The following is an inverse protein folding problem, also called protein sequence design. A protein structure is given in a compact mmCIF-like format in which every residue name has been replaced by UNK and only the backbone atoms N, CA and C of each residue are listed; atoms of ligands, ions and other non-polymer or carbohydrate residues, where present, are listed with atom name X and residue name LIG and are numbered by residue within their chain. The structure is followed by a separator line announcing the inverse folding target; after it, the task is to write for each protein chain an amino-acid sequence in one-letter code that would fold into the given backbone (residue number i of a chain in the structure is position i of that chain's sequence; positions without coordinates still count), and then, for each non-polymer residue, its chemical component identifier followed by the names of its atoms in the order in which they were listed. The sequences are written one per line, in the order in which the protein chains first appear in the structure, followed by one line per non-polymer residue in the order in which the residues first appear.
data_IF_960267426337
#
_entry.id   IF_960267426337
#
_cell.length_a   1.000
_cell.length_b   1.000
_cell.length_c   1.000
_cell.angle_alpha   90.00
_cell.angle_beta   90.00
_cell.angle_gamma   90.00
#
_symmetry.space_group_name_H-M   'P 1'
#
loop_
_entity.id
_entity.type
_entity.pdbx_description
1 polymer ?
#
# COMPACT_ATOMS: atom_id res chain seq x y z
N UNK A 1 -27.54 -3.13 -45.44
CA UNK A 1 -27.48 -3.57 -44.82
C UNK A 1 -26.11 -3.01 -43.54
N UNK A 2 -26.88 -1.80 -42.22
CA UNK A 2 -25.73 -1.50 -41.93
C UNK A 2 -25.34 -2.58 -40.98
N UNK A 3 -24.13 -2.57 -40.46
CA UNK A 3 -22.95 -3.21 -39.78
C UNK A 3 -22.56 -2.44 -38.68
N UNK A 4 -23.30 -2.25 -37.80
CA UNK A 4 -23.47 -1.79 -36.27
C UNK A 4 -22.05 -2.30 -35.71
N UNK A 5 -21.22 -0.88 -36.22
CA UNK A 5 -19.16 -1.27 -35.47
C UNK A 5 -19.62 -0.98 -33.85
N UNK A 6 -19.20 -2.52 -33.10
CA UNK A 6 -19.46 -2.91 -32.10
C UNK A 6 -17.78 -2.32 -31.24
N UNK A 7 -17.60 -1.37 -31.25
CA UNK A 7 -16.46 -0.72 -30.81
C UNK A 7 -16.60 -0.93 -29.01
N UNK A 8 -15.67 -2.10 -28.90
CA UNK A 8 -15.58 -2.70 -27.56
C UNK A 8 -15.77 -2.19 -26.40
N UNK A 9 -16.59 -2.70 -25.74
CA UNK A 9 -16.70 -2.03 -23.83
C UNK A 9 -15.43 -2.07 -23.39
N UNK A 10 -14.44 -3.21 -23.98
CA UNK A 10 -12.97 -3.51 -23.73
C UNK A 10 -11.98 -2.27 -23.37
N UNK A 11 -12.01 -1.61 -24.40
CA UNK A 11 -11.65 0.02 -24.42
C UNK A 11 -11.96 0.76 -23.29
N UNK A 12 -13.30 0.79 -23.35
CA UNK A 12 -14.08 2.30 -22.20
C UNK A 12 -13.15 1.18 -20.91
N UNK A 13 -13.34 0.39 -20.48
CA UNK A 13 -12.82 -0.01 -19.20
C UNK A 13 -11.09 0.11 -19.28
N UNK A 14 -10.57 0.14 -20.26
CA UNK A 14 -9.22 -0.03 -20.21
C UNK A 14 -8.33 1.79 -19.83
N UNK A 15 -9.42 2.37 -20.29
CA UNK A 15 -9.31 3.48 -20.74
C UNK A 15 -9.58 4.16 -19.61
N UNK A 16 -10.93 3.62 -18.18
CA UNK A 16 -11.10 4.02 -17.10
C UNK A 16 -9.72 3.50 -16.38
N UNK A 17 -9.32 2.70 -15.99
CA UNK A 17 -8.49 2.14 -15.61
C UNK A 17 -7.66 2.40 -15.29
N UNK A 18 -6.74 3.01 -16.72
CA UNK A 18 -5.91 3.72 -16.80
C UNK A 18 -5.63 5.09 -16.18
N UNK A 19 -6.89 5.69 -16.36
CA UNK A 19 -7.30 7.11 -15.93
C UNK A 19 -7.01 7.19 -14.29
N UNK A 20 -7.45 5.53 -13.22
CA UNK A 20 -7.66 5.22 -11.77
C UNK A 20 -6.08 5.19 -11.59
N UNK A 21 -5.26 4.56 -12.18
CA UNK A 21 -3.68 4.19 -12.39
C UNK A 21 -2.71 5.84 -11.93
N UNK A 22 -3.27 6.45 -12.99
CA UNK A 22 -2.89 8.10 -13.46
C UNK A 22 -3.34 9.11 -12.06
N UNK A 23 -4.52 8.89 -11.49
CA UNK A 23 -4.67 9.28 -10.37
C UNK A 23 -4.03 8.86 -9.27
N UNK A 24 -4.19 7.97 -9.02
CA UNK A 24 -3.23 6.80 -7.74
C UNK A 24 -1.73 7.76 -7.81
N UNK A 25 -1.31 7.85 -8.43
CA UNK A 25 0.40 8.70 -8.90
C UNK A 25 0.32 9.67 -8.89
N UNK A 26 -0.64 10.47 -9.19
CA UNK A 26 -0.51 11.87 -8.81
C UNK A 26 -0.83 11.82 -7.22
N UNK A 27 -1.96 11.15 -7.02
CA UNK A 27 -1.94 10.94 -5.15
C UNK A 27 -1.14 11.04 -4.05
N UNK A 28 0.02 10.14 -4.73
CA UNK A 28 1.56 9.37 -4.14
C UNK A 28 2.10 10.83 -4.14
N UNK A 29 2.47 11.23 -5.13
CA UNK A 29 3.35 12.41 -5.66
C UNK A 29 2.97 13.46 -4.82
N UNK A 30 1.66 14.15 -4.59
CA UNK A 30 1.31 15.05 -3.51
C UNK A 30 1.49 14.50 -2.41
N UNK A 31 0.99 13.18 -1.70
CA UNK A 31 1.47 12.47 -0.53
C UNK A 31 3.16 13.13 -0.42
N UNK A 32 3.96 12.39 -1.03
CA UNK A 32 5.22 12.62 -1.42
C UNK A 32 5.81 13.90 -0.90
N UNK A 33 5.13 15.35 -1.43
CA UNK A 33 5.67 16.25 -1.53
C UNK A 33 5.47 16.94 -0.12
N UNK A 34 4.23 16.55 0.29
CA UNK A 34 3.29 16.59 1.79
C UNK A 34 4.38 16.43 2.94
N UNK A 35 5.18 15.04 2.33
CA UNK A 35 6.14 14.94 3.35
C UNK A 35 5.75 13.40 4.25
N UNK A 36 5.21 13.02 3.37
CA UNK A 36 3.92 11.44 3.50
C UNK A 36 4.68 10.54 2.84
N UNK A 37 5.14 9.19 3.21
CA UNK A 37 5.59 8.15 3.18
C UNK A 37 4.98 6.86 3.13
N UNK A 38 4.62 5.86 2.57
CA UNK A 38 4.25 4.88 2.01
C UNK A 38 4.52 3.80 2.21
N UNK A 39 4.29 2.73 3.09
CA UNK A 39 4.21 1.22 3.14
C UNK A 39 3.25 0.18 3.00
N UNK A 40 3.35 -0.62 1.77
CA UNK A 40 2.35 -1.27 1.23
C UNK A 40 2.70 -2.60 1.55
N UNK A 41 1.98 -3.36 2.21
CA UNK A 41 2.43 -4.92 2.60
C UNK A 41 0.88 -5.77 1.58
N UNK A 42 1.13 -6.85 1.18
CA UNK A 42 0.56 -8.05 0.82
C UNK A 42 0.98 -9.19 1.10
N UNK A 43 -0.57 -9.18 2.20
CA UNK A 43 0.20 -10.31 3.52
C UNK A 43 -0.43 -12.23 3.02
N UNK A 44 -1.80 -11.98 1.98
CA UNK A 44 -2.41 -12.89 1.25
C UNK A 44 -3.91 -13.01 2.20
N UNK A 45 -4.24 -14.40 2.44
CA UNK A 45 -5.40 -14.41 3.05
C UNK A 45 -4.85 -14.53 4.30
N UNK A 46 -5.51 -14.02 5.37
CA UNK A 46 -5.23 -14.10 6.99
C UNK A 46 -5.69 -15.55 7.49
N UNK A 47 -5.24 -17.16 7.81
CA UNK A 47 -5.39 -17.95 7.70
C UNK A 47 -5.75 -18.24 9.41
N UNK A 48 -4.72 -17.89 9.83
CA UNK A 48 -4.60 -18.10 11.49
C UNK A 48 -4.34 -16.84 11.87
N UNK A 49 -4.57 -16.99 13.72
CA UNK A 49 -4.48 -16.07 14.62
C UNK A 49 -2.78 -15.52 14.26
N UNK A 50 -2.05 -16.32 14.10
CA UNK A 50 -0.29 -16.02 14.10
C UNK A 50 -0.33 -15.25 12.87
N UNK A 51 -1.10 -15.53 11.99
CA UNK A 51 -0.82 -14.38 10.59
C UNK A 51 -1.86 -12.94 11.09
N UNK A 52 -2.76 -12.90 11.93
CA UNK A 52 -3.09 -11.59 12.52
C UNK A 52 -2.14 -11.30 13.10
N UNK A 53 -1.61 -11.70 13.96
CA UNK A 53 -0.60 -10.79 15.11
C UNK A 53 0.47 -10.42 14.96
N UNK A 54 0.91 -11.06 13.03
CA UNK A 54 2.11 -10.58 12.63
C UNK A 54 1.61 -8.90 12.26
N UNK A 55 0.30 -9.35 11.62
CA UNK A 55 -0.14 -7.71 10.78
C UNK A 55 -0.34 -6.70 12.04
N UNK A 56 -0.59 -7.23 13.53
CA UNK A 56 -1.09 -6.12 14.12
C UNK A 56 0.32 -5.92 14.98
N UNK A 57 1.58 -7.13 15.03
CA UNK A 57 2.91 -6.26 15.62
C UNK A 57 3.25 -5.31 14.56
N UNK A 58 3.05 -5.72 13.76
CA UNK A 58 3.64 -4.32 12.60
C UNK A 58 3.03 -2.99 12.09
N UNK A 59 1.44 -3.10 12.20
CA UNK A 59 0.70 -1.80 12.60
C UNK A 59 1.09 -1.38 14.37
N UNK A 60 0.92 -2.03 15.25
CA UNK A 60 1.38 -1.20 16.33
C UNK A 60 2.45 -0.98 16.64
N UNK A 61 3.82 -1.08 15.75
CA UNK A 61 5.19 -0.45 15.83
C UNK A 61 5.00 0.33 14.89
N UNK A 62 4.17 0.99 13.51
CA UNK A 62 4.06 1.66 12.95
C UNK A 62 3.05 2.88 13.53
N UNK A 63 2.09 2.57 14.54
CA UNK A 63 1.39 3.18 14.97
C UNK A 63 2.61 4.13 16.45
N UNK A 64 3.20 3.23 17.32
CA UNK A 64 4.35 3.78 18.49
C UNK A 64 4.63 4.63 17.86
N UNK A 65 5.58 4.68 16.41
CA UNK A 65 6.35 5.31 15.71
C UNK A 65 7.47 5.64 16.42
N UNK A 66 8.73 6.55 16.24
CA UNK A 66 9.81 6.80 16.57
C UNK A 66 10.22 8.34 16.24
N UNK A 67 11.29 8.98 16.84
CA UNK A 67 11.45 10.66 16.85
C UNK A 67 11.55 10.73 15.46
N UNK A 68 10.93 11.76 15.14
CA UNK A 68 10.27 12.41 13.76
C UNK A 68 9.61 11.32 12.47
N UNK A 69 8.94 10.01 12.83
CA UNK A 69 8.36 9.54 12.22
C UNK A 69 7.24 9.00 12.71
N UNK A 70 5.72 8.56 12.28
CA UNK A 70 4.70 7.83 12.82
C UNK A 70 3.82 7.62 11.98
N UNK A 71 2.94 6.59 11.93
CA UNK A 71 1.75 6.19 11.16
C UNK A 71 0.95 7.33 11.38
N UNK A 72 -0.03 7.55 10.71
CA UNK A 72 -0.65 8.55 11.13
C UNK A 72 -2.28 8.17 10.46
N UNK A 73 -2.49 7.20 9.68
CA UNK A 73 -3.07 6.38 9.06
C UNK A 73 -3.02 4.63 8.58
N UNK A 74 -4.03 3.79 8.21
CA UNK A 74 -4.06 2.71 7.52
C UNK A 74 -5.01 2.48 7.01
N UNK A 75 -4.78 1.51 5.62
CA UNK A 75 -6.11 1.56 4.88
C UNK A 75 -5.47 -0.46 4.88
N UNK A 76 -6.82 -1.07 4.36
CA UNK A 76 -6.46 -2.36 4.31
C UNK A 76 -7.59 -3.22 3.40
N UNK A 77 -7.56 -4.32 2.90
CA UNK A 77 -8.00 -5.43 2.29
C UNK A 77 -8.08 -6.81 3.80
N UNK A 78 -8.82 -7.91 3.22
CA UNK A 78 -8.16 -9.06 3.82
C UNK A 78 -6.44 -9.58 3.44
N UNK A 79 -6.17 -9.04 2.63
CA UNK A 79 -4.77 -9.46 1.87
C UNK A 79 -3.91 -8.70 1.88
N UNK A 80 -3.74 -7.21 2.28
CA UNK A 80 -2.96 -6.45 1.77
C UNK A 80 -3.55 -5.11 3.30
N UNK A 81 -2.37 -4.76 3.63
CA UNK A 81 -2.10 -3.14 4.66
C UNK A 81 -1.17 -2.23 3.67
N UNK A 82 -1.62 -1.08 3.81
CA UNK A 82 -1.21 0.18 3.41
C UNK A 82 -0.89 0.89 4.62
N UNK A 83 0.65 1.81 5.39
CA UNK A 83 0.32 2.38 5.86
C UNK A 83 1.24 3.53 5.85
N UNK A 84 0.40 5.19 6.19
CA UNK A 84 0.60 6.30 6.12
C UNK A 84 1.45 6.89 6.64
N UNK A 85 3.21 6.98 6.37
CA UNK A 85 3.92 7.75 7.85
C UNK A 85 4.15 8.90 7.22
N UNK A 86 4.02 9.77 8.26
CA UNK A 86 4.71 10.96 8.44
C UNK A 86 5.70 11.33 9.39
N UNK A 87 6.33 12.92 9.03
CA UNK A 87 7.57 12.97 9.70
C UNK A 87 8.84 13.34 9.01
N UNK A 88 9.93 14.07 9.59
CA UNK A 88 11.06 14.33 8.81
C UNK A 88 11.41 13.47 8.59
N UNK A 89 11.49 11.85 9.46
CA UNK A 89 12.52 10.61 9.48
C UNK A 89 11.01 9.65 8.66
N UNK A 90 10.28 9.95 7.99
CA UNK A 90 9.35 8.83 7.12
C UNK A 90 9.87 7.86 6.46
N UNK A 91 10.80 8.23 5.42
CA UNK A 91 11.83 7.61 4.60
C UNK A 91 12.46 6.67 5.10
N UNK A 92 13.02 6.77 6.16
CA UNK A 92 13.52 5.38 6.66
C UNK A 92 12.75 4.74 7.47
N UNK A 93 11.69 5.16 8.48
CA UNK A 93 10.81 4.74 8.81
C UNK A 93 10.50 3.46 8.08
N UNK A 94 9.77 4.36 6.97
CA UNK A 94 9.41 3.18 6.12
C UNK A 94 10.56 1.90 5.57
N UNK A 95 11.28 2.01 5.48
CA UNK A 95 12.77 1.52 5.27
C UNK A 95 12.49 0.04 6.41
N UNK A 96 12.35 0.78 7.61
CA UNK A 96 12.87 -0.18 9.10
C UNK A 96 11.52 -1.42 9.17
N UNK A 97 10.57 -0.35 8.77
CA UNK A 97 8.79 -0.70 8.57
C UNK A 97 9.35 -2.22 7.74
N UNK A 98 9.37 -1.81 6.89
CA UNK A 98 10.00 -3.04 5.50
C UNK A 98 10.64 -3.95 5.94
N UNK A 99 12.01 -3.62 6.47
CA UNK A 99 12.63 -4.66 7.20
C UNK A 99 11.79 -5.30 8.18
N UNK A 100 10.96 -5.26 8.96
CA UNK A 100 10.15 -5.68 10.15
C UNK A 100 8.96 -6.94 9.27
N UNK A 101 8.17 -6.44 8.33
CA UNK A 101 7.48 -6.93 8.01
C UNK A 101 8.10 -8.43 7.11
N UNK A 102 9.56 -8.03 6.53
CA UNK A 102 10.12 -9.33 5.71
C UNK A 102 10.66 -10.18 7.52
N UNK A 103 11.15 -9.63 8.23
CA UNK A 103 11.53 -10.63 9.54
C UNK A 103 10.22 -11.11 10.39
N UNK A 104 8.94 -10.85 10.23
CA UNK A 104 7.76 -11.03 10.16
C UNK A 104 7.20 -12.31 9.59
N UNK A 105 7.61 -12.13 8.22
CA UNK A 105 6.97 -13.05 7.17
C UNK A 105 7.98 -13.23 6.24
N UNK A 106 9.50 -13.94 6.11
CA UNK A 106 10.41 -14.35 5.61
C UNK A 106 10.03 -14.98 4.57
N UNK A 107 10.41 -13.72 2.94
CA UNK A 107 9.75 -14.53 1.59
C UNK A 107 8.31 -14.55 1.26
N UNK A 108 6.97 -14.15 2.52
CA UNK A 108 5.90 -14.49 2.08
C UNK A 108 5.52 -13.22 1.58
N UNK A 109 5.17 -12.32 2.66
CA UNK A 109 4.69 -10.82 2.49
C UNK A 109 5.73 -10.28 1.48
N UNK A 110 4.64 -9.99 0.24
CA UNK A 110 5.06 -8.87 -0.80
C UNK A 110 5.46 -7.67 -0.13
N UNK A 111 6.51 -6.86 0.05
CA UNK A 111 6.36 -5.47 0.45
C UNK A 111 6.76 -4.22 -0.51
N UNK A 112 5.64 -3.04 -0.52
CA UNK A 112 5.96 -2.00 -1.17
C UNK A 112 6.56 -1.09 -1.09
N UNK A 113 7.60 0.07 -0.90
CA UNK A 113 7.29 1.30 -0.71
C UNK A 113 6.59 2.36 -1.23
N UNK A 114 5.35 1.93 -1.38
CA UNK A 114 4.37 3.00 -2.16
C UNK A 114 2.69 2.55 -2.05
N UNK A 115 2.14 4.06 -1.96
CA UNK A 115 1.15 3.61 -2.02
C UNK A 115 -0.02 2.67 -2.60
N UNK A 116 0.38 2.22 -3.43
CA UNK A 116 -0.11 1.02 -4.03
C UNK A 116 0.61 -0.38 -3.85
N UNK A 117 -0.45 -1.57 -3.02
CA UNK A 117 0.14 -3.11 -2.99
C UNK A 117 0.49 -3.74 -4.50
N UNK A 118 0.15 -3.19 -5.39
CA UNK A 118 0.56 -4.09 -6.58
C UNK A 118 0.89 -3.49 -7.67
#
# INVERSE_FOLDING_TARGET
MRELDGGRPSNVVEAYLEQLRQAELVAEAEDVAHGKRHLSVVTGDLETSDDVARVEQLTAVAWAGRDGARMTASRGGSDYVTLVIEGPCAAQFVDELAALAEELSPGFWRISRSSSPF
#
